data_IF_882714305575
#
_entry.id   IF_882714305575
#
_cell.length_a   1.000
_cell.length_b   1.000
_cell.length_c   1.000
_cell.angle_alpha   90.00
_cell.angle_beta   90.00
_cell.angle_gamma   90.00
#
_symmetry.space_group_name_H-M   'P 1'
#
loop_
_entity.id
_entity.type
_entity.pdbx_description
1 polymer ?
#
# COMPACT_ATOMS: atom_id res chain seq x y z
N UNK A 1 29.00 5.82 -45.00
CA UNK A 1 28.71 4.61 -45.53
C UNK A 1 27.82 3.78 -44.62
N UNK A 2 27.25 3.16 -45.54
CA UNK A 2 25.56 2.59 -45.22
C UNK A 2 25.56 1.60 -44.58
N UNK A 3 25.50 1.48 -43.41
CA UNK A 3 25.37 0.21 -41.98
C UNK A 3 23.52 -0.24 -42.63
N UNK A 4 23.50 -1.53 -43.08
CA UNK A 4 22.80 -1.92 -43.14
C UNK A 4 21.35 -2.36 -42.33
N UNK A 5 20.13 -2.43 -42.10
CA UNK A 5 19.32 -2.99 -41.66
C UNK A 5 19.06 -4.36 -41.86
N UNK A 6 19.51 -4.93 -40.77
CA UNK A 6 19.16 -6.66 -40.40
C UNK A 6 17.43 -6.72 -40.10
N UNK A 7 16.90 -7.95 -41.07
CA UNK A 7 15.20 -7.95 -41.07
C UNK A 7 15.14 -9.03 -39.69
N UNK A 8 13.95 -8.70 -38.93
CA UNK A 8 13.54 -9.16 -37.50
C UNK A 8 12.82 -10.55 -38.27
N UNK A 9 13.23 -11.63 -37.15
CA UNK A 9 12.95 -12.92 -36.87
C UNK A 9 11.60 -12.57 -35.96
N UNK A 10 10.09 -14.21 -36.43
CA UNK A 10 9.52 -13.77 -35.86
C UNK A 10 9.07 -13.66 -34.15
N UNK A 11 9.05 -13.27 -33.39
CA UNK A 11 8.72 -13.41 -31.96
C UNK A 11 7.48 -14.71 -31.99
N UNK A 12 8.56 -15.93 -31.78
CA UNK A 12 7.55 -16.99 -30.59
C UNK A 12 6.99 -16.65 -29.48
N UNK A 13 5.64 -16.40 -29.50
CA UNK A 13 4.74 -16.34 -28.49
C UNK A 13 5.18 -17.16 -27.47
N UNK A 14 6.01 -17.35 -26.75
CA UNK A 14 6.34 -18.52 -25.29
C UNK A 14 4.62 -18.10 -24.17
N UNK A 15 3.89 -19.28 -24.11
CA UNK A 15 3.05 -19.23 -22.93
C UNK A 15 3.21 -18.11 -22.26
N UNK A 16 1.71 -17.81 -22.05
CA UNK A 16 1.14 -16.61 -20.77
C UNK A 16 0.99 -17.46 -19.20
N UNK A 17 2.37 -17.53 -19.22
CA UNK A 17 2.72 -17.66 -17.44
C UNK A 17 1.95 -16.40 -16.87
N UNK A 18 1.23 -16.67 -15.93
CA UNK A 18 0.33 -16.27 -15.10
C UNK A 18 1.40 -16.62 -13.98
N UNK A 19 2.58 -15.76 -13.61
CA UNK A 19 3.39 -16.23 -13.12
C UNK A 19 3.83 -15.00 -12.11
N UNK A 20 3.18 -15.42 -10.77
CA UNK A 20 3.01 -14.96 -9.38
C UNK A 20 2.81 -13.20 -9.83
N UNK A 21 2.59 -12.76 -8.30
CA UNK A 21 2.54 -11.12 -7.66
C UNK A 21 3.76 -10.69 -7.97
N UNK A 22 3.88 -10.03 -6.58
CA UNK A 22 5.61 -9.51 -7.01
C UNK A 22 6.62 -10.06 -6.24
N UNK A 23 6.17 -11.55 -6.46
CA UNK A 23 7.32 -12.46 -6.43
C UNK A 23 7.96 -13.13 -7.77
N UNK A 24 7.56 -12.52 -8.83
CA UNK A 24 8.19 -13.07 -10.30
C UNK A 24 8.88 -11.84 -10.87
N UNK A 25 8.81 -10.44 -10.14
CA UNK A 25 9.69 -9.33 -10.63
C UNK A 25 10.97 -9.28 -10.37
N UNK A 26 11.28 -10.17 -9.26
CA UNK A 26 12.65 -10.45 -8.65
C UNK A 26 13.73 -11.03 -9.75
N UNK A 27 13.41 -12.12 -10.44
CA UNK A 27 14.53 -12.88 -11.52
C UNK A 27 14.27 -12.07 -12.49
N UNK A 28 14.04 -10.80 -13.25
CA UNK A 28 15.10 -10.18 -14.01
C UNK A 28 15.57 -9.25 -13.98
N UNK A 29 16.83 -9.39 -14.33
CA UNK A 29 17.92 -8.01 -14.49
C UNK A 29 17.81 -7.16 -14.81
N UNK A 30 17.92 -6.16 -13.85
CA UNK A 30 19.13 -4.81 -13.57
C UNK A 30 19.48 -4.57 -12.47
N UNK A 31 20.68 -4.21 -11.90
CA UNK A 31 21.24 -4.20 -11.00
C UNK A 31 20.75 -3.75 -9.53
N UNK A 32 20.23 -5.00 -8.99
CA UNK A 32 19.30 -5.46 -7.92
C UNK A 32 19.96 -4.69 -6.47
N UNK A 33 19.48 -3.47 -5.99
CA UNK A 33 19.99 -3.11 -4.61
C UNK A 33 19.48 -4.00 -3.33
N UNK A 34 19.99 -3.78 -2.64
CA UNK A 34 19.87 -5.19 -1.35
C UNK A 34 18.53 -4.16 -1.01
N UNK A 35 17.17 -5.23 -1.11
CA UNK A 35 16.19 -4.64 -0.60
C UNK A 35 15.96 -5.05 1.30
N UNK A 36 15.88 -4.38 2.03
CA UNK A 36 15.66 -4.57 3.55
C UNK A 36 15.08 -5.76 3.26
N UNK A 37 14.95 -6.74 4.38
CA UNK A 37 13.44 -7.50 5.44
C UNK A 37 12.63 -6.82 5.02
N UNK A 38 11.15 -7.39 4.69
CA UNK A 38 9.79 -6.36 5.32
C UNK A 38 9.45 -6.68 6.67
N UNK A 39 8.95 -5.34 7.30
CA UNK A 39 9.21 -5.48 8.54
C UNK A 39 7.77 -4.12 9.22
N UNK A 40 7.19 -4.57 9.90
CA UNK A 40 6.16 -3.60 10.50
C UNK A 40 6.69 -2.45 11.20
N UNK A 41 6.65 -1.49 10.28
CA UNK A 41 7.32 0.15 10.75
C UNK A 41 6.02 0.81 11.87
N UNK A 42 7.28 1.03 13.02
CA UNK A 42 5.94 2.13 14.25
C UNK A 42 6.64 3.07 14.11
N UNK A 43 5.65 4.38 13.80
CA UNK A 43 5.96 5.57 14.12
C UNK A 43 7.30 6.10 14.98
N UNK A 44 8.29 6.73 15.58
CA UNK A 44 8.77 7.16 16.54
C UNK A 44 8.61 8.19 17.20
N UNK A 45 7.34 9.24 16.38
CA UNK A 45 7.34 10.49 16.79
C UNK A 45 6.42 10.64 17.72
N UNK A 46 5.72 11.33 18.48
CA UNK A 46 4.27 11.52 19.32
C UNK A 46 3.26 12.18 18.37
N UNK A 47 2.20 11.66 18.57
CA UNK A 47 1.02 12.63 17.79
C UNK A 47 1.28 13.54 17.58
N UNK A 48 0.87 14.47 16.55
CA UNK A 48 1.00 15.99 16.17
C UNK A 48 -0.58 16.53 16.93
N UNK A 49 -0.82 17.17 18.63
CA UNK A 49 -1.46 18.24 18.83
C UNK A 49 -2.11 19.10 17.41
N UNK A 50 -3.38 18.29 16.85
CA UNK A 50 -4.14 18.77 15.60
C UNK A 50 -5.18 20.13 16.81
N UNK A 51 -5.55 19.67 17.68
CA UNK A 51 -6.64 20.47 18.50
C UNK A 51 -5.89 20.45 20.52
N UNK A 52 -6.32 21.55 21.12
CA UNK A 52 -6.11 21.36 22.52
C UNK A 52 -6.99 20.50 23.62
N UNK A 53 -6.29 20.57 24.48
CA UNK A 53 -6.81 19.18 25.37
C UNK A 53 -8.06 19.09 25.57
N UNK A 54 -8.91 20.32 25.98
CA UNK A 54 -10.13 20.97 25.96
C UNK A 54 -11.22 20.36 24.61
N UNK A 55 -10.66 20.84 23.31
CA UNK A 55 -10.89 20.36 22.44
C UNK A 55 -11.27 19.19 22.40
N UNK A 56 -10.75 18.20 22.34
CA UNK A 56 -10.41 16.79 22.20
C UNK A 56 -11.49 16.46 23.27
N UNK A 57 -11.54 16.63 24.97
CA UNK A 57 -12.60 16.42 25.99
C UNK A 57 -13.82 16.21 25.19
N UNK A 58 -13.76 17.39 24.53
CA UNK A 58 -15.70 18.40 24.45
C UNK A 58 -15.76 17.63 23.17
N UNK A 59 -14.97 16.83 22.40
CA UNK A 59 -15.01 15.63 21.54
C UNK A 59 -15.55 13.87 21.74
N UNK A 60 -15.10 13.75 23.03
CA UNK A 60 -15.07 13.00 23.60
C UNK A 60 -16.35 12.96 24.18
N UNK A 61 -17.01 14.12 25.15
CA UNK A 61 -17.76 13.90 26.15
C UNK A 61 -19.07 14.05 24.82
N UNK A 62 -18.90 14.96 23.70
CA UNK A 62 -20.34 14.82 22.80
C UNK A 62 -20.09 13.42 22.35
N UNK A 63 -19.12 12.48 22.04
CA UNK A 63 -19.41 11.35 21.45
C UNK A 63 -19.80 10.38 22.44
N UNK A 64 -19.69 10.32 23.89
CA UNK A 64 -20.28 9.52 24.92
C UNK A 64 -21.60 9.67 24.91
N UNK A 65 -22.27 11.54 24.64
CA UNK A 65 -23.58 11.41 24.61
C UNK A 65 -24.20 11.08 23.74
N UNK A 66 -23.69 11.29 22.27
CA UNK A 66 -23.78 10.26 21.14
C UNK A 66 -24.87 9.04 20.89
N UNK A 67 -23.32 8.23 21.83
CA UNK A 67 -23.56 6.69 21.93
C UNK A 67 -24.86 6.61 23.18
N UNK A 68 -24.88 7.24 23.98
CA UNK A 68 -25.72 6.69 25.41
C UNK A 68 -26.77 7.13 24.70
N UNK A 69 -27.68 8.04 23.92
CA UNK A 69 -28.98 8.85 23.97
C UNK A 69 -29.34 8.52 22.47
N UNK A 70 -28.89 8.00 21.66
CA UNK A 70 -28.94 7.80 20.07
C UNK A 70 -28.25 6.56 19.94
N UNK A 71 -27.43 5.79 20.18
CA UNK A 71 -26.96 4.10 20.22
C UNK A 71 -26.53 4.21 18.74
N UNK A 72 -25.97 2.87 18.55
CA UNK A 72 -25.65 2.70 16.83
C UNK A 72 -26.56 1.08 16.57
N UNK A 73 -26.50 1.17 15.34
CA UNK A 73 -27.74 -0.02 14.72
C UNK A 73 -26.58 -0.73 14.50
N UNK A 74 -26.64 -2.30 15.05
CA UNK A 74 -26.25 -3.25 14.06
C UNK A 74 -27.08 -3.97 13.57
N UNK A 75 -26.58 -3.81 12.25
CA UNK A 75 -27.18 -5.15 11.30
C UNK A 75 -26.89 -6.67 11.02
N UNK A 76 -27.60 -7.37 10.66
CA UNK A 76 -26.93 -8.63 10.88
C UNK A 76 -28.48 -9.22 9.55
N UNK A 77 -28.03 -10.58 8.85
CA UNK A 77 -28.64 -11.25 8.28
C UNK A 77 -29.05 -12.41 8.88
#
# INVERSE_FOLDING_TARGET
MTAALHPAEPALATDRARRGGRAGKRAGGSAAFEQPPFRQLRNPLTPTRLVSDDELESIHLASLRVLKEIGVDVLHD
#
